data_IF_358952753822
#
_entry.id   IF_358952753822
#
_cell.length_a   1.000
_cell.length_b   1.000
_cell.length_c   1.000
_cell.angle_alpha   90.00
_cell.angle_beta   90.00
_cell.angle_gamma   90.00
#
_symmetry.space_group_name_H-M   'P 1'
#
loop_
_entity.id
_entity.type
_entity.pdbx_description
1 polymer ?
#
# COMPACT_ATOMS: atom_id res chain seq x y z
N UNK A 1 -17.45 -25.77 21.96
CA UNK A 1 -17.49 -26.67 20.68
C UNK A 1 -16.52 -26.49 20.41
N UNK A 2 -16.12 -27.45 19.49
CA UNK A 2 -15.07 -28.85 19.36
C UNK A 2 -14.65 -28.19 18.04
N UNK A 3 -12.90 -28.02 18.45
CA UNK A 3 -12.18 -27.38 17.39
C UNK A 3 -11.75 -29.28 16.79
N UNK A 4 -11.80 -29.00 15.29
CA UNK A 4 -11.40 -29.24 14.56
C UNK A 4 -9.56 -29.78 14.20
N UNK A 5 -9.31 -30.31 14.08
CA UNK A 5 -7.39 -30.35 13.62
C UNK A 5 -7.47 -29.75 11.90
N UNK A 6 -7.17 -28.47 11.77
CA UNK A 6 -7.26 -28.07 10.43
C UNK A 6 -7.35 -26.09 10.70
N UNK A 7 -8.67 -25.89 12.12
CA UNK A 7 -8.84 -24.68 11.46
C UNK A 7 -7.75 -23.19 12.28
N UNK A 8 -7.45 -22.69 11.52
CA UNK A 8 -6.47 -21.70 12.02
C UNK A 8 -7.29 -20.64 12.23
N UNK A 9 -6.85 -20.26 13.57
CA UNK A 9 -7.86 -19.16 14.41
C UNK A 9 -7.51 -17.82 13.33
N UNK A 10 -8.01 -16.84 13.72
CA UNK A 10 -7.65 -15.37 12.64
C UNK A 10 -6.21 -14.62 13.05
N UNK A 11 -5.87 -14.92 14.58
CA UNK A 11 -4.73 -14.75 14.40
C UNK A 11 -3.64 -15.46 14.20
N UNK A 12 -3.65 -16.27 14.19
CA UNK A 12 -2.93 -17.63 13.83
C UNK A 12 -2.39 -17.09 12.06
N UNK A 13 -3.41 -17.16 11.11
CA UNK A 13 -3.52 -16.45 10.07
C UNK A 13 -3.15 -15.14 9.97
N UNK A 14 -3.32 -14.62 10.70
CA UNK A 14 -2.30 -13.06 10.58
C UNK A 14 -1.23 -12.95 10.86
N UNK A 15 -0.79 -14.14 11.71
CA UNK A 15 0.82 -13.65 12.66
C UNK A 15 1.55 -14.90 11.35
N UNK A 16 0.68 -15.74 10.35
CA UNK A 16 2.03 -16.39 9.15
C UNK A 16 1.94 -14.94 8.21
N UNK A 17 0.81 -14.31 7.72
CA UNK A 17 0.77 -13.03 7.17
C UNK A 17 1.99 -12.16 7.51
N UNK A 18 2.07 -11.80 8.61
CA UNK A 18 3.72 -11.18 9.70
C UNK A 18 4.87 -12.04 9.10
N UNK A 19 4.80 -13.27 9.51
CA UNK A 19 5.90 -13.74 9.21
C UNK A 19 6.46 -13.77 7.68
N UNK A 20 5.49 -13.94 7.20
CA UNK A 20 5.89 -13.87 5.65
C UNK A 20 6.98 -12.54 5.11
N UNK A 21 6.02 -11.03 5.43
CA UNK A 21 6.64 -9.64 5.72
C UNK A 21 7.34 -9.29 6.15
N UNK A 22 7.60 -9.75 7.14
CA UNK A 22 8.12 -9.35 8.37
C UNK A 22 9.02 -10.48 9.34
N UNK A 23 10.95 -10.77 10.03
CA UNK A 23 11.35 -11.02 10.23
C UNK A 23 11.75 -10.30 11.55
N UNK A 24 12.08 -10.63 12.69
CA UNK A 24 12.05 -9.99 13.92
C UNK A 24 13.92 -10.22 14.02
N UNK A 25 14.02 -8.69 13.49
CA UNK A 25 16.11 -8.82 13.22
C UNK A 25 16.62 -8.91 11.93
N UNK A 26 15.59 -9.15 11.23
CA UNK A 26 15.68 -8.97 9.41
C UNK A 26 16.10 -7.60 8.84
N UNK A 27 16.51 -7.61 7.75
CA UNK A 27 16.95 -6.15 7.10
C UNK A 27 15.85 -5.17 7.43
N UNK A 28 14.43 -6.23 7.14
CA UNK A 28 13.10 -5.76 7.04
C UNK A 28 12.63 -4.37 8.67
N UNK A 29 13.43 -3.31 8.09
CA UNK A 29 12.78 -2.37 9.10
C UNK A 29 14.60 -1.53 9.83
N UNK A 30 15.47 -1.89 9.29
CA UNK A 30 16.38 -1.04 9.17
C UNK A 30 15.79 0.00 7.93
N UNK A 31 15.42 1.49 9.04
CA UNK A 31 15.59 2.66 7.97
C UNK A 31 17.31 2.11 7.15
N UNK A 32 17.23 1.66 6.33
CA UNK A 32 18.50 2.24 5.07
C UNK A 32 18.99 3.92 5.65
N UNK A 33 19.80 4.49 6.94
CA UNK A 33 20.06 5.18 6.83
C UNK A 33 20.50 5.56 5.14
N UNK A 34 19.53 6.06 4.17
CA UNK A 34 19.24 6.30 2.90
C UNK A 34 21.14 7.17 2.59
N UNK A 35 21.88 6.13 2.09
CA UNK A 35 22.63 6.28 1.00
C UNK A 35 21.82 6.91 -0.20
N UNK A 36 22.11 8.30 -0.83
CA UNK A 36 21.96 8.18 -2.15
C UNK A 36 21.96 7.34 -2.94
N UNK A 37 21.48 5.67 -3.21
CA UNK A 37 21.68 4.71 -3.93
C UNK A 37 22.36 5.82 -5.21
N UNK A 38 23.88 6.00 -6.02
CA UNK A 38 23.99 6.65 -6.71
C UNK A 38 22.94 6.47 -8.42
N UNK A 39 22.30 5.52 -8.51
CA UNK A 39 21.26 4.65 -9.72
C UNK A 39 20.07 5.23 -9.50
N UNK A 40 19.47 5.92 -8.39
CA UNK A 40 18.38 6.65 -7.58
C UNK A 40 18.28 8.33 -8.57
N UNK A 41 17.12 8.87 -8.97
CA UNK A 41 16.73 10.01 -8.89
C UNK A 41 16.20 10.24 -7.87
N UNK A 42 16.16 11.56 -8.04
CA UNK A 42 16.02 12.36 -6.38
C UNK A 42 14.22 12.02 -6.60
N UNK A 43 14.04 11.47 -5.33
CA UNK A 43 12.24 11.29 -5.21
C UNK A 43 11.52 12.43 -5.31
N UNK A 44 10.43 12.42 -6.15
CA UNK A 44 9.91 13.27 -6.91
C UNK A 44 8.53 13.63 -5.61
N UNK A 45 8.16 12.43 -5.11
CA UNK A 45 6.97 12.81 -4.04
C UNK A 45 7.54 11.84 -2.57
N UNK A 46 7.55 12.64 -1.74
CA UNK A 46 7.82 11.72 -0.27
C UNK A 46 6.46 12.01 0.56
N UNK A 47 6.28 10.90 1.08
CA UNK A 47 4.70 11.12 1.86
C UNK A 47 4.71 10.53 3.09
N UNK A 48 5.17 10.95 4.47
CA UNK A 48 4.78 10.37 5.79
C UNK A 48 3.73 10.11 6.29
N UNK A 49 3.02 9.22 6.85
CA UNK A 49 1.40 9.45 7.73
C UNK A 49 2.22 8.49 9.05
N UNK A 50 2.14 8.73 10.01
CA UNK A 50 1.69 8.12 11.12
C UNK A 50 0.63 7.66 12.57
N UNK A 51 1.11 6.93 12.98
CA UNK A 51 0.31 6.16 13.72
C UNK A 51 0.74 6.51 15.34
N UNK A 52 0.24 7.81 16.30
CA UNK A 52 0.32 8.05 17.40
C UNK A 52 -0.01 7.03 18.45
N UNK A 53 -0.76 6.23 18.24
CA UNK A 53 -1.25 4.88 19.51
C UNK A 53 -0.37 4.01 19.51
N UNK A 54 0.46 3.65 18.48
CA UNK A 54 1.34 2.35 18.37
C UNK A 54 2.97 2.90 18.07
N UNK A 55 3.11 4.38 18.03
CA UNK A 55 4.36 5.10 17.52
C UNK A 55 4.74 4.04 16.14
N UNK A 56 4.05 3.65 15.27
CA UNK A 56 4.17 3.10 13.96
C UNK A 56 4.39 5.24 12.97
N UNK A 57 5.19 4.70 11.60
CA UNK A 57 5.23 5.68 10.42
C UNK A 57 5.42 5.10 9.39
N UNK A 58 4.97 5.62 8.28
CA UNK A 58 4.90 4.90 7.26
C UNK A 58 5.78 6.11 6.24
N UNK A 59 6.39 5.69 5.01
CA UNK A 59 6.81 6.69 4.32
C UNK A 59 7.11 6.63 2.48
N UNK A 60 6.53 7.00 1.90
CA UNK A 60 6.09 6.46 0.34
C UNK A 60 7.00 7.07 -0.35
N UNK A 61 8.09 6.88 -0.94
CA UNK A 61 8.95 7.62 -2.00
C UNK A 61 8.42 7.12 -3.47
N UNK A 62 8.47 8.08 -3.69
CA UNK A 62 8.44 7.65 -5.61
C UNK A 62 8.71 8.92 -6.28
N UNK A 63 9.67 7.95 -7.44
CA UNK A 63 11.03 8.44 -8.15
C UNK A 63 9.92 8.82 -9.56
N UNK A 64 10.93 9.89 -10.70
CA UNK A 64 10.29 10.24 -11.77
C UNK A 64 9.81 8.94 -12.25
N UNK A 65 8.45 9.44 -12.92
CA UNK A 65 7.99 8.10 -13.51
C UNK A 65 8.80 7.92 -14.97
N UNK A 66 9.31 6.69 -15.63
CA UNK A 66 9.87 6.87 -17.51
C UNK A 66 8.41 6.56 -17.95
N UNK A 67 8.99 7.09 -19.06
CA UNK A 67 7.71 7.19 -20.21
C UNK A 67 7.64 5.40 -20.65
N UNK A 68 6.78 4.71 -20.09
CA UNK A 68 6.64 3.21 -20.62
C UNK A 68 6.89 2.52 -19.73
N UNK A 69 5.54 1.74 -19.50
CA UNK A 69 5.34 0.96 -18.75
C UNK A 69 4.63 0.98 -17.58
N UNK A 70 2.99 -0.65 -17.45
CA UNK A 70 2.63 -0.24 -16.93
C UNK A 70 2.42 -0.58 -15.24
N UNK A 71 3.71 -0.04 -14.27
CA UNK A 71 4.47 -0.55 -13.32
C UNK A 71 4.91 1.25 -12.54
N UNK A 72 4.73 1.32 -11.36
CA UNK A 72 5.63 2.59 -10.70
C UNK A 72 6.94 2.10 -10.56
N UNK A 73 7.71 2.80 -11.83
CA UNK A 73 8.92 2.74 -11.61
C UNK A 73 9.48 3.44 -10.16
N UNK A 74 10.59 2.87 -9.53
CA UNK A 74 10.59 3.75 -8.37
C UNK A 74 9.65 3.92 -7.21
N UNK A 75 8.78 2.95 -6.83
CA UNK A 75 7.99 2.91 -5.44
C UNK A 75 8.79 2.72 -4.95
N UNK A 76 8.62 3.40 -3.18
CA UNK A 76 9.48 2.48 -2.12
C UNK A 76 8.72 2.81 -1.07
N UNK A 77 8.20 1.73 0.16
CA UNK A 77 7.62 2.00 1.28
C UNK A 77 8.23 1.91 2.56
N UNK A 78 9.11 2.62 3.27
CA UNK A 78 9.85 2.26 4.41
C UNK A 78 8.51 2.39 5.62
N UNK A 79 8.46 1.46 6.66
CA UNK A 79 7.50 1.57 7.77
C UNK A 79 8.84 1.44 9.22
N UNK A 80 8.33 1.84 9.94
CA UNK A 80 8.48 2.06 11.08
C UNK A 80 7.46 1.62 12.30
N UNK A 81 7.88 0.97 13.13
CA UNK A 81 6.65 0.37 14.01
C UNK A 81 6.47 -1.00 14.20
N UNK A 82 5.32 -1.35 14.70
CA UNK A 82 5.28 -2.94 14.79
C UNK A 82 5.37 -4.02 13.67
N UNK A 83 4.92 -4.71 13.85
CA UNK A 83 5.25 -5.95 13.04
C UNK A 83 4.29 -5.91 11.62
N UNK A 84 2.72 -6.13 12.42
CA UNK A 84 2.10 -5.82 11.63
C UNK A 84 2.15 -4.13 10.25
N UNK A 85 2.19 -3.09 10.83
CA UNK A 85 2.85 -2.07 10.24
C UNK A 85 3.71 -2.14 9.17
N UNK A 86 4.89 -3.00 9.47
CA UNK A 86 6.26 -3.28 8.97
C UNK A 86 4.92 -4.65 7.66
N UNK A 87 4.34 -5.05 7.85
CA UNK A 87 4.26 -6.87 6.81
C UNK A 87 3.21 -5.68 6.18
N UNK A 88 2.08 -4.99 6.46
CA UNK A 88 1.45 -4.27 5.54
C UNK A 88 1.94 -3.47 4.68
N UNK A 89 2.69 -2.51 5.04
CA UNK A 89 3.84 -2.03 4.46
C UNK A 89 4.70 -2.60 2.65
N UNK A 90 5.35 -3.56 3.54
CA UNK A 90 5.80 -4.57 2.61
C UNK A 90 4.72 -5.29 1.50
N UNK A 91 3.41 -5.57 2.01
CA UNK A 91 2.40 -6.24 1.31
C UNK A 91 1.98 -5.02 0.18
N UNK A 92 1.98 -3.64 0.63
CA UNK A 92 1.63 -2.59 -0.21
C UNK A 92 2.39 -2.71 -1.41
N UNK A 93 3.83 -2.64 -1.22
CA UNK A 93 4.66 -2.54 -1.78
C UNK A 93 4.97 -3.41 -3.17
N UNK A 94 4.91 -4.43 -2.41
CA UNK A 94 4.85 -5.75 -3.29
C UNK A 94 3.53 -5.84 -4.20
N UNK A 95 2.53 -5.42 -3.77
CA UNK A 95 1.19 -4.84 -4.85
C UNK A 95 1.11 -4.21 -5.47
N UNK A 96 1.40 -3.07 -5.08
CA UNK A 96 1.41 -1.91 -6.04
C UNK A 96 2.83 -2.11 -6.96
N UNK A 97 4.08 -2.82 -6.79
CA UNK A 97 4.68 -2.88 -8.33
C UNK A 97 4.17 -3.28 -9.53
N UNK A 98 2.49 -4.24 -9.24
CA UNK A 98 2.36 -4.79 -10.27
C UNK A 98 0.51 -4.29 -10.68
N UNK A 99 1.02 -3.21 -10.07
CA UNK A 99 -0.51 -2.46 -10.70
C UNK A 99 -0.09 -0.94 -11.47
N UNK A 100 -1.13 -0.77 -12.36
CA UNK A 100 -1.53 0.69 -12.91
C UNK A 100 -1.73 1.91 -11.41
N UNK A 101 -1.53 2.75 -12.04
CA UNK A 101 -1.69 3.97 -10.87
C UNK A 101 -3.17 4.43 -10.40
N UNK A 102 -4.26 3.91 -10.93
CA UNK A 102 -5.62 3.89 -11.22
C UNK A 102 -6.15 2.67 -10.23
N UNK A 103 -5.30 1.22 -10.65
CA UNK A 103 -5.47 0.30 -9.49
C UNK A 103 -4.62 0.48 -8.27
N UNK A 104 -4.32 1.02 -8.00
CA UNK A 104 -3.18 0.90 -6.89
C UNK A 104 -4.55 2.20 -5.81
N UNK A 105 -4.73 3.25 -6.59
CA UNK A 105 -5.76 4.22 -5.79
C UNK A 105 -7.00 3.14 -5.15
N UNK A 106 -7.68 2.25 -6.32
CA UNK A 106 -8.58 1.82 -6.30
C UNK A 106 -8.25 0.73 -5.21
N UNK A 107 -7.43 -0.28 -4.97
CA UNK A 107 -7.05 -0.73 -4.04
C UNK A 107 -6.71 -0.14 -2.66
N UNK A 108 -5.86 1.16 -2.90
CA UNK A 108 -5.98 1.55 -1.16
C UNK A 108 -7.08 1.96 -0.59
N UNK A 109 -7.91 2.18 -1.69
CA UNK A 109 -9.46 2.54 -1.07
C UNK A 109 -10.67 1.27 0.01
N UNK A 110 -10.05 0.57 -0.87
CA UNK A 110 -10.96 -0.96 -0.56
C UNK A 110 -10.31 -1.58 0.39
N UNK A 111 -9.01 -1.60 0.45
CA UNK A 111 -7.77 -2.39 1.65
C UNK A 111 -8.51 -1.38 2.99
N UNK A 112 -8.69 -0.20 2.84
CA UNK A 112 -8.68 1.16 3.46
C UNK A 112 -10.30 0.79 4.25
N UNK A 113 -11.08 0.58 3.11
CA UNK A 113 -12.52 -0.08 3.66
C UNK A 113 -12.75 -1.27 4.54
N UNK A 114 -12.14 -2.04 3.87
CA UNK A 114 -12.36 -3.82 4.56
C UNK A 114 -11.32 -3.85 5.71
N UNK A 115 -11.04 -3.16 6.21
CA UNK A 115 -9.69 -3.15 7.66
C UNK A 115 -10.17 -2.59 8.44
N UNK A 116 -10.83 -1.11 8.65
CA UNK A 116 -11.92 -0.58 9.16
C UNK A 116 -13.27 -0.86 9.08
N UNK A 117 -14.09 -1.83 8.51
CA UNK A 117 -15.33 -2.55 8.34
C UNK A 117 -15.90 -2.76 9.93
N UNK A 118 -17.03 -2.61 10.17
CA UNK A 118 -17.69 -3.51 11.49
C UNK A 118 -17.18 -5.04 11.34
N UNK A 119 -17.34 -5.66 12.19
CA UNK A 119 -16.52 -7.13 12.23
C UNK A 119 -17.14 -8.15 11.75
N UNK A 120 -18.83 -7.63 11.26
CA UNK A 120 -19.83 -8.08 10.60
C UNK A 120 -20.45 -8.74 9.67
N UNK A 121 -19.61 -7.37 8.85
CA UNK A 121 -19.69 -7.39 7.34
C UNK A 121 -18.69 -8.52 6.80
N UNK A 122 -19.16 -9.33 6.05
CA UNK A 122 -18.85 -10.14 5.11
C UNK A 122 -18.10 -9.47 4.61
N UNK A 123 -16.17 -10.48 4.35
CA UNK A 123 -15.40 -10.27 2.89
C UNK A 123 -16.13 -10.02 2.10
N UNK A 124 -16.13 -9.46 1.11
CA UNK A 124 -16.66 -9.42 -0.45
C UNK A 124 -14.87 -9.88 -1.07
N UNK A 125 -15.37 -10.90 -2.26
CA UNK A 125 -13.57 -10.78 -3.17
C UNK A 125 -13.29 -9.52 -3.23
N UNK A 126 -12.03 -9.75 -3.93
CA UNK A 126 -11.84 -8.40 -4.47
C UNK A 126 -11.63 -7.95 -6.05
N UNK A 127 -12.25 -7.18 -5.97
CA UNK A 127 -13.04 -6.88 -7.38
C UNK A 127 -12.65 -7.76 -8.47
N UNK A 128 -12.84 -8.39 -9.61
CA UNK A 128 -12.53 -9.47 -10.58
C UNK A 128 -11.41 -8.11 -11.22
N UNK A 129 -11.41 -7.48 -11.93
CA UNK A 129 -10.58 -6.95 -12.42
C UNK A 129 -9.03 -6.67 -11.80
N UNK A 130 -8.84 -6.38 -10.54
CA UNK A 130 -7.31 -6.78 -9.50
C UNK A 130 -7.61 -8.15 -9.37
N UNK A 131 -8.36 -9.12 -9.31
CA UNK A 131 -8.05 -10.58 -9.12
C UNK A 131 -7.20 -11.22 -10.29
N UNK A 132 -7.17 -10.51 -11.44
CA UNK A 132 -6.65 -10.72 -13.03
C UNK A 132 -5.55 -10.28 -13.27
N UNK A 133 -4.96 -9.55 -12.48
CA UNK A 133 -3.95 -8.50 -12.48
C UNK A 133 -2.60 -9.43 -11.22
N UNK A 134 -3.14 -9.72 -10.11
CA UNK A 134 -2.23 -9.96 -8.76
C UNK A 134 -2.67 -11.18 -8.66
N UNK A 135 -0.82 -11.88 -8.41
CA UNK A 135 -0.41 -13.42 -8.32
C UNK A 135 -1.51 -13.43 -7.22
N UNK A 136 -2.02 -15.05 -7.34
CA UNK A 136 -3.06 -15.57 -6.21
C UNK A 136 -2.25 -15.63 -4.91
N UNK A 137 -1.05 -15.79 -4.34
CA UNK A 137 -0.45 -15.78 -3.52
C UNK A 137 -0.70 -14.14 -3.10
N UNK A 138 -0.28 -12.90 -3.56
CA UNK A 138 -0.54 -11.94 -3.18
C UNK A 138 -2.03 -11.69 -2.63
N UNK A 139 -2.94 -12.09 -3.97
CA UNK A 139 -4.70 -11.98 -3.59
C UNK A 139 -4.70 -12.87 -1.87
N UNK A 140 -4.36 -13.84 -1.88
CA UNK A 140 -4.58 -14.61 -0.33
C UNK A 140 -4.07 -13.47 0.48
N UNK A 141 -2.96 -12.87 0.59
CA UNK A 141 -2.40 -12.06 1.30
C UNK A 141 -3.14 -10.96 1.72
N UNK A 142 -3.84 -10.52 0.79
CA UNK A 142 -4.08 -9.02 0.82
C UNK A 142 -5.80 -9.76 1.60
N UNK A 143 -6.25 -11.08 1.67
CA UNK A 143 -7.57 -10.95 2.34
C UNK A 143 -7.41 -11.62 3.52
N UNK A 144 -5.55 -11.93 3.87
CA UNK A 144 -5.37 -12.29 5.66
C UNK A 144 -4.73 -10.85 6.18
N UNK A 145 -4.91 -9.78 5.28
CA UNK A 145 -4.58 -8.71 5.86
C UNK A 145 -5.71 -8.05 6.35
N UNK A 146 -7.07 -8.24 5.93
CA UNK A 146 -8.30 -8.07 6.55
C UNK A 146 -8.46 -8.37 7.41
N UNK A 147 -7.94 -9.80 7.95
CA UNK A 147 -8.31 -10.19 9.06
C UNK A 147 -8.36 -9.50 10.12
N UNK A 148 -7.14 -8.39 10.21
CA UNK A 148 -6.96 -7.70 11.07
C UNK A 148 -8.07 -6.85 12.03
N UNK A 149 -9.28 -6.33 10.72
CA UNK A 149 -10.65 -6.14 11.23
C UNK A 149 -11.40 -6.77 12.80
N UNK A 150 -10.89 -8.23 12.94
CA UNK A 150 -10.97 -8.97 14.02
C UNK A 150 -9.86 -8.38 15.29
N UNK A 151 -8.84 -7.05 15.17
CA UNK A 151 -8.15 -6.98 16.08
C UNK A 151 -7.76 -4.91 16.02
N UNK A 152 -9.10 -4.54 16.82
CA UNK A 152 -9.17 -3.14 16.31
C UNK A 152 -8.24 -2.11 17.26
N UNK A 153 -7.75 -2.79 18.15
CA UNK A 153 -6.07 -1.95 18.36
C UNK A 153 -5.18 -2.22 16.97
N UNK A 154 -5.42 -2.84 16.28
CA UNK A 154 -4.38 -2.87 15.13
C UNK A 154 -4.66 -2.37 13.87
N UNK A 155 -5.87 -2.14 13.53
CA UNK A 155 -6.75 -1.34 12.31
C UNK A 155 -5.68 -0.48 11.90
N UNK A 156 -5.24 0.46 12.46
CA UNK A 156 -4.26 1.61 12.21
C UNK A 156 -3.32 1.35 11.93
N UNK A 157 -2.57 0.61 12.65
CA UNK A 157 -1.03 -0.46 12.50
C UNK A 157 -1.34 -0.74 10.45
N UNK A 158 -2.25 -1.83 9.83
CA UNK A 158 -2.17 -2.03 8.88
C UNK A 158 -2.47 -1.32 7.57
N UNK A 159 -3.78 -0.23 8.38
CA UNK A 159 -3.63 0.52 7.21
C UNK A 159 -3.09 2.16 6.89
N UNK A 160 -2.08 2.16 7.40
CA UNK A 160 -0.94 3.64 7.61
C UNK A 160 -0.45 3.05 6.12
N UNK A 161 0.35 2.47 5.46
CA UNK A 161 0.61 2.20 4.15
C UNK A 161 -0.44 2.71 3.46
N UNK A 162 -1.53 1.73 3.26
CA UNK A 162 -2.19 2.17 2.03
C UNK A 162 -2.83 3.67 2.22
N UNK A 163 -2.99 4.61 3.47
CA UNK A 163 -3.16 5.81 3.55
C UNK A 163 -2.47 6.44 2.80
N UNK A 164 -1.10 6.41 2.99
CA UNK A 164 0.28 6.85 2.57
C UNK A 164 0.41 6.43 1.33
N UNK A 165 -0.01 5.56 0.52
CA UNK A 165 -0.10 5.16 -0.61
C UNK A 165 -0.58 5.81 -1.75
N UNK A 166 -2.18 5.81 -1.01
CA UNK A 166 -3.32 6.69 -1.37
C UNK A 166 -3.04 8.19 -1.87
N UNK A 167 -2.10 8.59 -0.86
CA UNK A 167 -2.13 10.67 -0.65
C UNK A 167 -1.16 10.34 -1.79
N UNK A 168 0.04 9.88 -1.92
CA UNK A 168 1.27 9.89 -2.81
C UNK A 168 0.75 9.52 -4.62
N UNK A 169 -0.48 9.22 -4.44
CA UNK A 169 -1.12 8.99 -6.04
C UNK A 169 -1.96 9.95 -6.30
N UNK A 170 -2.84 10.43 -4.95
CA UNK A 170 -3.82 11.45 -5.33
C UNK A 170 -3.50 12.90 -5.86
N UNK A 171 -2.11 13.25 -5.19
CA UNK A 171 -1.55 14.72 -5.90
C UNK A 171 -1.28 14.64 -7.35
N UNK A 172 -1.67 13.95 -8.23
CA UNK A 172 -1.66 13.85 -9.59
C UNK A 172 -2.58 14.44 -10.58
N UNK A 173 -3.94 13.99 -9.90
CA UNK A 173 -5.21 14.73 -10.21
C UNK A 173 -5.37 16.41 -10.24
N UNK A 174 -4.71 16.73 -9.15
CA UNK A 174 -4.59 18.42 -9.06
C UNK A 174 -3.73 19.05 -9.93
N UNK A 175 -2.87 18.56 -10.63
CA UNK A 175 -1.83 19.16 -11.66
C UNK A 175 -1.93 18.88 -13.10
N UNK A 176 -2.77 18.21 -13.78
CA UNK A 176 -3.21 18.29 -15.01
C UNK A 176 -3.77 18.93 -15.36
N UNK A 177 -4.01 20.43 -15.58
CA UNK A 177 -4.62 21.47 -15.72
C UNK A 177 -3.69 22.81 -16.65
N UNK A 178 -3.14 21.92 -17.98
CA UNK A 178 -3.26 22.94 -18.77
C UNK A 178 -3.00 22.20 -20.26
N UNK A 179 -3.77 21.79 -20.75
CA UNK A 179 -4.96 21.91 -21.84
C UNK A 179 -3.87 23.11 -23.10
N UNK A 180 -2.79 23.18 -23.46
CA UNK A 180 -2.33 24.76 -23.97
C UNK A 180 -2.91 24.63 -25.51
N UNK A 181 -4.02 24.40 -25.73
CA UNK A 181 -4.57 24.37 -27.23
C UNK A 181 -5.39 25.35 -27.30
N UNK A 182 -5.82 26.23 -26.81
CA UNK A 182 -6.25 27.72 -27.08
C UNK A 182 -5.10 28.66 -26.86
N UNK A 183 -4.53 28.84 -27.52
CA UNK A 183 -4.04 30.77 -28.08
C UNK A 183 -4.69 30.61 -29.25
N UNK A 184 -5.82 31.18 -29.55
CA UNK A 184 -6.37 31.71 -30.67
C UNK A 184 -5.52 32.92 -30.88
N UNK A 185 -5.22 32.71 -32.61
CA UNK A 185 -4.79 33.55 -33.08
C UNK A 185 -5.50 35.10 -32.81
N UNK A 186 -4.84 36.11 -32.79
CA UNK A 186 -5.32 37.60 -33.01
C UNK A 186 -4.11 37.93 -33.52
N UNK A 187 -4.18 37.57 -34.53
CA UNK A 187 -3.12 38.64 -35.48
C UNK A 187 -3.81 39.54 -36.14
N UNK A 188 -3.50 40.92 -36.29
CA UNK A 188 -3.61 42.43 -36.55
C UNK A 188 -4.05 42.05 -37.81
N UNK A 189 -5.22 43.06 -38.55
CA UNK A 189 -5.27 44.21 -39.67
C UNK A 189 -7.40 43.82 -39.76
#
# INVERSE_FOLDING_TARGET
MSGRAGDKTWEELLLELVRRYYTPGGPAGAAPKVPPDPGYPEAVTEITVTNRSCGDSVTVCRGPGGQGGCGVQGLRIVARGCAVCKASAALAESTAALLSVQEIVSLCREMIARITAAREQESVALPGALSCTLPEDILRDLELLELVKNAPGRRRCATLSWEALAEAFAERESSDCVDTSQVIRYSEI
#
